data_IF_345301802806
#
_entry.id   IF_345301802806
#
_cell.length_a   1.000
_cell.length_b   1.000
_cell.length_c   1.000
_cell.angle_alpha   90.00
_cell.angle_beta   90.00
_cell.angle_gamma   90.00
#
_symmetry.space_group_name_H-M   'P 1'
#
loop_
_entity.id
_entity.type
_entity.pdbx_description
1 polymer ?
#
# COMPACT_ATOMS: atom_id res chain seq x y z
N UNK A 1 -18.99 -23.00 32.43
CA UNK A 1 -18.97 -21.45 32.65
C UNK A 1 -17.85 -20.94 31.57
N UNK A 2 -17.95 -20.53 30.63
CA UNK A 2 -16.74 -20.42 29.70
C UNK A 2 -16.12 -18.97 30.37
N UNK A 3 -15.97 -18.59 31.35
CA UNK A 3 -15.41 -17.55 31.21
C UNK A 3 -14.33 -16.56 29.91
N UNK A 4 -15.20 -15.91 29.24
CA UNK A 4 -14.26 -15.08 28.34
C UNK A 4 -13.63 -13.87 28.97
N UNK A 5 -12.65 -14.09 29.67
CA UNK A 5 -11.80 -13.27 30.56
C UNK A 5 -10.86 -12.55 29.29
N UNK A 6 -11.29 -11.28 28.71
CA UNK A 6 -10.35 -10.25 28.17
C UNK A 6 -8.76 -10.01 28.80
N UNK A 7 -7.64 -10.48 29.45
CA UNK A 7 -6.79 -9.94 30.25
C UNK A 7 -6.01 -9.28 29.32
N UNK A 8 -5.62 -7.88 29.53
CA UNK A 8 -4.67 -7.28 28.94
C UNK A 8 -3.07 -7.69 29.43
N UNK A 9 -2.41 -8.21 28.15
CA UNK A 9 -0.82 -8.99 28.37
C UNK A 9 0.19 -7.84 28.28
N UNK A 10 -0.13 -6.96 27.25
CA UNK A 10 0.71 -5.64 27.11
C UNK A 10 -0.07 -4.07 27.04
N UNK A 11 0.51 -3.26 27.77
CA UNK A 11 -0.49 -1.66 27.17
C UNK A 11 1.09 -1.00 27.12
N UNK A 12 1.19 -0.14 25.97
CA UNK A 12 2.11 0.95 25.92
C UNK A 12 1.57 2.33 25.26
N UNK A 13 2.01 3.37 25.87
CA UNK A 13 1.43 4.54 25.67
C UNK A 13 2.51 5.52 25.00
N UNK A 14 2.23 5.54 23.66
CA UNK A 14 2.82 6.77 23.36
C UNK A 14 2.53 8.22 22.85
N UNK A 15 3.46 8.97 22.49
CA UNK A 15 2.60 9.97 22.26
C UNK A 15 1.91 10.35 20.45
N UNK A 16 1.09 11.14 20.38
CA UNK A 16 0.47 11.09 19.47
C UNK A 16 0.94 10.87 17.63
N UNK A 17 1.76 11.54 18.02
CA UNK A 17 2.75 10.97 16.57
C UNK A 17 3.81 10.16 16.45
N UNK A 18 3.38 9.09 17.07
CA UNK A 18 3.97 7.95 17.16
C UNK A 18 2.55 7.06 16.38
N UNK A 19 3.04 5.92 15.02
CA UNK A 19 1.78 5.23 14.26
C UNK A 19 1.89 4.10 15.22
N UNK A 20 0.63 3.54 15.38
CA UNK A 20 -0.03 2.15 16.45
C UNK A 20 0.92 1.35 15.53
N UNK A 21 0.99 1.21 14.32
CA UNK A 21 2.13 0.34 13.51
C UNK A 21 3.09 -0.26 13.40
N UNK A 22 3.80 0.57 14.40
CA UNK A 22 5.28 0.35 14.61
C UNK A 22 5.53 0.10 15.43
N UNK A 23 4.06 0.11 16.91
CA UNK A 23 4.14 -0.90 18.26
C UNK A 23 3.93 -1.74 18.24
N UNK A 24 3.10 -2.64 17.61
CA UNK A 24 2.27 -4.01 17.06
C UNK A 24 3.22 -5.23 16.93
N UNK A 25 3.98 -4.54 16.85
CA UNK A 25 5.61 -5.50 16.26
C UNK A 25 6.09 -5.86 17.63
N UNK A 26 6.36 -4.62 18.52
CA UNK A 26 7.12 -5.10 19.57
C UNK A 26 6.20 -5.56 20.46
N UNK A 27 5.08 -5.38 21.01
CA UNK A 27 3.86 -5.90 21.65
C UNK A 27 3.88 -7.42 21.30
N UNK A 28 3.92 -7.73 19.96
CA UNK A 28 3.59 -9.18 19.25
C UNK A 28 4.93 -9.71 20.21
N UNK A 29 6.38 -9.36 19.86
CA UNK A 29 7.44 -10.38 20.35
C UNK A 29 7.27 -10.15 21.35
N UNK A 30 6.85 -9.28 23.15
CA UNK A 30 7.40 -9.11 23.97
C UNK A 30 6.00 -9.98 24.34
N UNK A 31 4.92 -10.71 23.69
CA UNK A 31 3.94 -11.69 24.23
C UNK A 31 4.37 -12.99 23.57
N UNK A 32 5.11 -13.45 22.51
CA UNK A 32 5.76 -14.11 21.79
C UNK A 32 6.63 -15.08 22.72
N UNK A 33 7.46 -13.63 23.70
CA UNK A 33 9.10 -14.58 24.07
C UNK A 33 8.58 -14.52 25.55
N UNK A 34 7.78 -13.34 25.87
CA UNK A 34 7.44 -13.67 27.78
C UNK A 34 6.46 -14.60 28.01
N UNK A 35 5.35 -15.28 27.48
CA UNK A 35 3.71 -15.71 27.37
C UNK A 35 4.52 -16.92 26.55
N UNK A 36 4.28 -18.44 27.29
CA UNK A 36 4.42 -19.71 26.40
C UNK A 36 3.47 -20.15 25.64
N UNK A 37 2.70 -19.38 24.93
CA UNK A 37 1.15 -19.05 24.43
C UNK A 37 1.17 -19.73 22.69
N UNK A 38 0.39 -20.88 22.74
CA UNK A 38 0.51 -20.81 21.41
C UNK A 38 -0.97 -20.20 20.74
N UNK A 39 -0.32 -19.25 19.79
CA UNK A 39 -0.99 -18.21 19.56
C UNK A 39 -1.57 -18.94 18.35
N UNK A 40 -2.89 -18.81 18.00
CA UNK A 40 -4.05 -19.23 16.66
C UNK A 40 -4.08 -18.18 15.61
N UNK A 41 -4.46 -17.40 16.18
CA UNK A 41 -4.49 -15.50 15.35
C UNK A 41 -4.16 -14.69 16.30
N UNK A 42 -4.66 -13.37 15.16
CA UNK A 42 -4.02 -11.86 15.67
C UNK A 42 -5.44 -11.23 15.54
N UNK A 43 -5.75 -10.48 15.77
CA UNK A 43 -6.97 -9.80 15.56
C UNK A 43 -6.76 -8.67 15.51
N UNK A 44 -6.85 -7.66 14.66
CA UNK A 44 -6.27 -6.25 14.74
C UNK A 44 -7.45 -5.01 14.38
N UNK A 45 -7.70 -3.96 14.90
CA UNK A 45 -8.28 -2.96 13.90
C UNK A 45 -7.59 -2.20 12.76
N UNK A 46 -8.29 -2.00 11.67
CA UNK A 46 -7.87 -1.72 10.38
C UNK A 46 -7.09 -0.71 9.86
N UNK A 47 -6.48 -0.26 11.34
CA UNK A 47 -5.58 0.92 11.17
C UNK A 47 -3.51 0.04 10.92
N UNK A 48 -4.27 -1.36 11.50
CA UNK A 48 -3.01 -2.70 11.37
C UNK A 48 -3.30 -3.08 9.85
N UNK A 49 -4.00 -2.76 9.18
CA UNK A 49 -3.91 -3.28 7.62
C UNK A 49 -2.42 -2.74 6.47
N UNK A 50 -1.62 -3.17 7.26
CA UNK A 50 0.07 -3.12 6.52
C UNK A 50 0.60 -4.16 6.46
N UNK A 51 0.95 -4.01 5.22
CA UNK A 51 1.81 -5.72 4.34
C UNK A 51 2.55 -5.99 5.63
N UNK A 52 3.94 -4.94 6.26
CA UNK A 52 4.72 -5.36 6.88
C UNK A 52 4.28 -5.55 7.71
N UNK A 53 2.82 -5.48 8.69
CA UNK A 53 2.53 -6.05 9.95
C UNK A 53 1.82 -7.75 9.45
N UNK A 54 1.30 -7.98 8.24
CA UNK A 54 0.32 -8.78 8.21
C UNK A 54 1.90 -10.31 7.57
N UNK A 55 2.52 -9.42 6.93
CA UNK A 55 3.72 -10.36 6.81
C UNK A 55 4.43 -10.97 7.71
N UNK A 56 4.77 -9.93 8.88
CA UNK A 56 5.29 -10.20 10.28
C UNK A 56 4.44 -11.55 11.07
N UNK A 57 3.06 -10.93 11.11
CA UNK A 57 2.20 -11.92 11.46
C UNK A 57 2.41 -13.81 10.92
N UNK A 58 1.95 -13.51 9.73
CA UNK A 58 2.15 -14.81 9.04
C UNK A 58 3.25 -15.53 9.24
N UNK A 59 4.42 -14.79 8.57
CA UNK A 59 5.74 -15.24 8.54
C UNK A 59 6.50 -15.58 9.93
N UNK A 60 6.35 -14.29 10.57
CA UNK A 60 7.40 -14.21 11.63
C UNK A 60 6.79 -15.00 12.98
N UNK A 61 5.30 -14.32 13.28
CA UNK A 61 5.13 -15.03 14.28
C UNK A 61 4.11 -16.60 14.01
N UNK A 62 3.94 -16.98 12.72
CA UNK A 62 3.38 -17.82 12.43
C UNK A 62 1.66 -18.38 12.24
N UNK A 63 1.01 -16.99 12.54
CA UNK A 63 -0.17 -17.58 12.62
C UNK A 63 -1.12 -16.73 11.90
N UNK A 64 -2.36 -16.96 11.83
CA UNK A 64 -3.75 -16.06 11.20
C UNK A 64 -3.35 -14.98 11.23
N UNK A 65 -3.37 -14.22 10.32
CA UNK A 65 -3.65 -12.41 10.67
C UNK A 65 -5.16 -12.58 9.88
N UNK A 66 -5.80 -11.56 11.15
CA UNK A 66 -7.72 -11.72 11.20
C UNK A 66 -7.61 -9.85 11.18
N UNK A 67 -7.32 -9.17 10.13
CA UNK A 67 -6.72 -7.76 10.51
C UNK A 67 -8.21 -6.75 9.69
N UNK A 68 -8.97 -6.36 9.98
CA UNK A 68 -9.92 -5.51 9.58
C UNK A 68 -9.25 -4.91 8.66
N UNK A 69 -10.15 -4.68 6.83
CA UNK A 69 -9.28 -4.21 6.15
C UNK A 69 -9.68 -2.84 5.88
N UNK A 70 -8.48 -1.86 5.26
CA UNK A 70 -8.59 -0.09 5.60
C UNK A 70 -9.75 -0.10 4.19
N UNK A 71 -10.72 0.79 4.38
CA UNK A 71 -11.04 0.95 3.23
C UNK A 71 -10.57 2.11 1.92
N UNK A 72 -9.60 2.79 3.08
CA UNK A 72 -8.75 3.60 2.13
C UNK A 72 -7.88 2.80 1.47
N UNK A 73 -7.65 1.45 0.90
CA UNK A 73 -6.80 0.81 0.84
C UNK A 73 -7.73 -0.38 -0.76
N UNK A 74 -9.16 -0.27 0.09
CA UNK A 74 -9.99 -1.09 -0.86
C UNK A 74 -10.41 0.01 -1.97
N UNK A 75 -9.73 1.35 -2.33
CA UNK A 75 -10.23 1.47 -3.90
C UNK A 75 -9.39 1.01 -4.93
N UNK A 76 -9.61 0.29 -5.49
CA UNK A 76 -9.22 -0.52 -6.45
C UNK A 76 -8.61 0.82 -7.84
N UNK A 77 -7.06 0.64 -7.72
CA UNK A 77 -6.98 1.56 -8.70
C UNK A 77 -7.69 1.49 -9.88
N UNK A 78 -8.68 2.94 -10.20
CA UNK A 78 -9.20 2.57 -11.53
C UNK A 78 -8.08 2.56 -12.93
N UNK A 79 -6.77 2.94 -12.57
CA UNK A 79 -5.63 2.91 -13.73
C UNK A 79 -6.06 1.69 -14.55
N UNK A 80 -6.27 1.25 -15.36
CA UNK A 80 -6.28 0.12 -16.63
C UNK A 80 -4.79 0.30 -16.53
N UNK A 81 -4.60 -1.41 -16.59
CA UNK A 81 -2.99 -1.56 -16.86
C UNK A 81 -2.81 -2.29 -18.42
N UNK A 82 -1.86 -2.31 -18.93
CA UNK A 82 -1.84 -3.06 -20.36
C UNK A 82 -1.40 -4.25 -19.77
N UNK A 83 -1.54 -5.25 -20.93
CA UNK A 83 -0.89 -6.71 -21.27
C UNK A 83 1.04 -6.35 -20.57
N UNK A 84 1.67 -5.48 -20.96
CA UNK A 84 2.78 -4.56 -20.67
C UNK A 84 3.10 -4.65 -19.34
N UNK A 85 2.17 -4.74 -18.25
CA UNK A 85 2.73 -4.02 -17.27
C UNK A 85 2.70 -2.27 -16.99
N UNK A 86 2.16 -1.66 -17.85
CA UNK A 86 2.18 -0.57 -18.31
C UNK A 86 0.48 0.48 -17.80
N UNK A 87 0.45 1.61 -17.08
CA UNK A 87 -0.91 2.18 -16.92
C UNK A 87 -1.05 2.67 -18.14
N UNK A 88 -2.28 2.26 -18.70
CA UNK A 88 -3.53 3.31 -19.66
C UNK A 88 -3.67 4.31 -18.99
N UNK A 89 -4.05 5.24 -19.91
CA UNK A 89 -4.69 6.70 -19.77
C UNK A 89 -5.86 6.89 -20.05
N UNK A 90 -6.87 7.62 -19.57
CA UNK A 90 -8.10 7.59 -20.06
C UNK A 90 -8.11 7.93 -21.38
N UNK A 91 -7.34 8.41 -22.07
CA UNK A 91 -7.91 8.62 -23.72
C UNK A 91 -6.99 7.00 -24.00
N UNK A 92 -7.04 6.55 -23.63
CA UNK A 92 -6.87 5.05 -23.94
C UNK A 92 -5.03 4.43 -24.66
N UNK A 93 -4.19 5.55 -24.29
CA UNK A 93 -2.68 5.37 -24.40
C UNK A 93 -2.18 4.66 -23.22
N UNK A 94 -1.05 3.66 -23.51
CA UNK A 94 -0.03 3.28 -22.93
C UNK A 94 0.73 4.60 -22.39
N UNK A 95 1.14 4.62 -21.52
CA UNK A 95 2.37 5.97 -20.97
C UNK A 95 3.73 5.46 -21.17
N UNK A 96 4.20 5.80 -21.39
CA UNK A 96 6.48 5.46 -21.59
C UNK A 96 6.80 6.15 -20.14
N UNK A 97 7.26 5.22 -19.98
CA UNK A 97 8.43 5.00 -18.75
C UNK A 97 9.29 6.27 -18.85
N UNK A 98 9.14 7.29 -17.72
CA UNK A 98 10.15 8.41 -17.67
C UNK A 98 11.48 8.03 -16.53
N UNK A 99 11.47 6.90 -16.46
CA UNK A 99 12.47 6.01 -15.00
C UNK A 99 11.92 6.32 -13.76
N UNK A 100 12.52 5.78 -12.64
CA UNK A 100 12.50 5.31 -11.19
C UNK A 100 12.63 7.06 -10.33
N UNK A 101 12.18 7.69 -9.94
CA UNK A 101 12.45 9.04 -9.39
C UNK A 101 12.40 8.49 -7.70
N UNK A 102 13.22 9.38 -7.02
CA UNK A 102 13.02 9.62 -5.40
C UNK A 102 12.13 10.55 -4.90
N UNK A 103 11.08 10.29 -4.50
CA UNK A 103 10.51 10.98 -3.70
C UNK A 103 11.20 11.32 -2.23
N UNK A 104 11.98 12.61 -2.08
CA UNK A 104 12.56 12.82 -0.44
C UNK A 104 11.53 13.13 0.42
N UNK A 105 10.39 13.94 0.07
CA UNK A 105 9.38 13.98 1.36
C UNK A 105 8.88 12.69 1.82
N UNK A 106 8.84 11.72 0.79
CA UNK A 106 8.24 10.71 1.72
C UNK A 106 9.00 9.56 1.40
N UNK A 107 10.52 9.81 1.35
CA UNK A 107 11.74 8.66 1.36
C UNK A 107 11.00 7.08 0.38
N UNK A 108 10.57 7.77 -0.52
CA UNK A 108 9.69 6.51 -1.52
C UNK A 108 10.32 6.51 -2.56
N UNK A 109 10.35 5.20 -3.62
CA UNK A 109 10.97 5.53 -5.10
C UNK A 109 9.53 5.04 -5.64
N UNK A 110 9.14 6.12 -6.88
CA UNK A 110 7.85 5.92 -7.26
C UNK A 110 8.89 5.71 -8.79
N UNK A 111 8.43 4.76 -9.82
CA UNK A 111 8.39 4.90 -11.81
C UNK A 111 7.15 6.46 -11.53
N UNK A 112 7.99 6.61 -12.69
CA UNK A 112 7.38 7.56 -12.87
C UNK A 112 6.90 7.32 -14.06
N UNK A 113 5.65 7.50 -14.69
CA UNK A 113 5.12 7.52 -16.57
C UNK A 113 4.93 8.59 -17.18
N UNK A 114 5.24 9.17 -18.75
CA UNK A 114 4.39 10.12 -19.05
C UNK A 114 3.78 9.77 -20.24
N UNK A 115 2.71 11.25 -20.42
CA UNK A 115 2.03 11.01 -21.72
C UNK A 115 2.85 10.22 -23.14
N UNK A 116 2.74 10.01 -23.80
CA UNK A 116 3.47 9.42 -25.32
C UNK A 116 3.54 10.93 -26.26
N UNK A 117 2.46 11.62 -26.70
CA UNK A 117 2.35 12.56 -27.44
C UNK A 117 3.52 13.54 -26.74
N UNK A 118 3.54 13.75 -25.51
CA UNK A 118 4.79 14.73 -24.69
C UNK A 118 5.73 14.08 -25.17
N UNK A 119 6.42 13.12 -25.07
CA UNK A 119 7.61 12.14 -24.54
C UNK A 119 8.46 11.74 -25.68
N UNK A 120 7.23 11.33 -27.07
CA UNK A 120 7.57 10.72 -28.38
C UNK A 120 7.29 11.31 -29.59
N UNK A 121 8.28 11.99 -30.22
CA UNK A 121 7.80 12.86 -31.42
C UNK A 121 7.34 11.88 -32.47
N UNK A 122 7.53 10.39 -33.00
CA UNK A 122 6.96 10.22 -33.77
C UNK A 122 5.66 9.69 -33.32
N UNK A 123 5.45 9.60 -32.01
CA UNK A 123 3.96 9.34 -31.54
C UNK A 123 3.02 10.69 -31.86
N UNK A 124 3.80 11.66 -31.64
CA UNK A 124 3.08 12.71 -31.85
C UNK A 124 2.72 13.20 -32.74
N UNK A 125 3.31 12.80 -34.44
CA UNK A 125 2.90 13.23 -35.56
C UNK A 125 1.95 12.19 -35.79
N UNK A 126 1.58 10.93 -35.57
CA UNK A 126 0.83 9.83 -35.68
C UNK A 126 -0.53 10.62 -35.11
N UNK A 127 -0.52 10.93 -34.04
CA UNK A 127 -1.60 11.74 -32.94
C UNK A 127 -1.31 13.00 -32.22
N UNK A 128 -1.70 13.76 -33.28
CA UNK A 128 -1.26 15.21 -33.16
C UNK A 128 -1.89 16.07 -32.41
N UNK A 129 -3.37 15.40 -31.81
CA UNK A 129 -3.83 16.11 -30.36
C UNK A 129 -4.36 14.71 -29.51
N UNK A 130 -4.94 14.75 -28.19
CA UNK A 130 -5.23 14.04 -27.25
C UNK A 130 -6.79 13.56 -27.28
N UNK A 131 -7.52 12.42 -28.10
CA UNK A 131 -8.29 12.02 -27.89
C UNK A 131 -9.15 12.38 -26.94
N UNK A 132 -9.19 13.03 -25.77
CA UNK A 132 -9.15 13.14 -24.46
C UNK A 132 -9.71 15.00 -24.35
N UNK A 133 -8.89 15.07 -25.68
CA UNK A 133 -9.17 16.86 -25.56
C UNK A 133 -8.27 17.58 -24.09
N UNK A 134 -7.42 16.75 -23.66
CA UNK A 134 -7.08 17.34 -22.75
C UNK A 134 -6.18 18.57 -22.12
N UNK A 135 -6.18 19.47 -20.96
CA UNK A 135 -6.26 20.69 -20.76
C UNK A 135 -4.99 21.08 -21.27
N UNK A 136 -3.84 20.79 -21.17
CA UNK A 136 -2.35 20.75 -21.51
C UNK A 136 -1.90 20.38 -23.21
N UNK A 137 -2.94 19.87 -24.05
CA UNK A 137 -2.90 19.78 -25.43
C UNK A 137 -3.70 20.96 -26.48
N UNK A 138 -4.75 21.51 -25.58
CA UNK A 138 -5.68 22.49 -26.42
C UNK A 138 -5.51 24.03 -26.65
N UNK A 139 -4.47 24.37 -25.67
CA UNK A 139 -3.46 26.15 -25.82
C UNK A 139 -2.71 25.90 -26.61
#
# INVERSE_FOLDING_TARGET
MIVNLKLPLTEITLPANIRDTSVIVSQLDAIKNNLSLKLKAVIAGSEYDSAAVLEYIAEIIGTKPRIAINPRRCVPSATKISSSGVSICIAGFELLSKGIFMYRAQNRKRHKFVCPIKRSKKFAKENPYCPWLHPSFVE
#
